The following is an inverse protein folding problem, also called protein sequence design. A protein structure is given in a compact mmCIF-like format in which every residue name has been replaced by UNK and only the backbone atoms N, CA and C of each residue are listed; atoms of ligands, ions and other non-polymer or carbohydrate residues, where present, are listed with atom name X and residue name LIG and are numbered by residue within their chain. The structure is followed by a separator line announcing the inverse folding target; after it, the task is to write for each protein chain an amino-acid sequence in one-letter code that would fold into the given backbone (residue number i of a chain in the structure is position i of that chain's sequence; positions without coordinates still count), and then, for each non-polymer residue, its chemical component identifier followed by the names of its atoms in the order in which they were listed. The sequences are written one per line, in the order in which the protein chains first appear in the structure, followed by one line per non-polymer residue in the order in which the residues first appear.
data_IF_772741432081
#
_entry.id   IF_772741432081
#
_cell.length_a   1.000
_cell.length_b   1.000
_cell.length_c   1.000
_cell.angle_alpha   90.00
_cell.angle_beta   90.00
_cell.angle_gamma   90.00
#
_symmetry.space_group_name_H-M   'P 1'
#
loop_
_entity.id
_entity.type
_entity.pdbx_description
1 polymer ?
#
# COMPACT_ATOMS: atom_id res chain seq x y z
N UNK A 1 -2.95 -8.17 -0.62
CA UNK A 1 -3.97 -6.51 -0.64
C UNK A 1 -3.93 -6.02 -1.82
N UNK A 2 -5.24 -5.48 -1.86
CA UNK A 2 -5.37 -4.08 -3.06
C UNK A 2 -4.75 -2.87 -2.26
N UNK A 3 -4.49 -2.24 -2.90
CA UNK A 3 -3.71 -0.36 -2.95
C UNK A 3 -4.19 0.16 -3.98
N UNK A 4 -5.38 1.09 -3.52
CA UNK A 4 -5.91 2.13 -4.28
C UNK A 4 -5.37 3.63 -3.67
N UNK A 5 -4.09 4.22 -4.00
CA UNK A 5 -4.06 5.45 -3.74
C UNK A 5 -4.49 6.44 -4.33
N UNK A 6 -5.71 6.72 -4.67
CA UNK A 6 -6.50 7.58 -5.18
C UNK A 6 -6.43 9.40 -5.17
N UNK A 7 -5.74 9.25 -4.19
CA UNK A 7 -5.43 11.47 -3.74
C UNK A 7 -4.31 11.26 -2.71
N UNK A 8 -4.19 12.37 -2.39
CA UNK A 8 -3.45 12.72 -1.06
C UNK A 8 -4.05 12.15 0.66
N UNK A 9 -5.36 12.11 0.40
CA UNK A 9 -6.52 11.78 1.58
C UNK A 9 -5.77 10.04 1.68
N UNK A 10 -5.86 9.33 1.27
CA UNK A 10 -5.69 7.73 1.16
C UNK A 10 -4.83 7.61 1.97
N UNK A 11 -3.61 8.28 1.40
CA UNK A 11 -2.05 8.38 1.80
C UNK A 11 -2.12 8.81 3.48
N UNK A 12 -3.32 10.19 3.74
CA UNK A 12 -2.93 10.33 5.45
C UNK A 12 -4.15 9.06 5.90
N UNK A 13 -4.68 8.33 5.27
CA UNK A 13 -5.17 7.00 6.18
C UNK A 13 -4.79 6.68 7.48
N UNK A 14 -5.21 6.78 8.26
CA UNK A 14 -4.73 5.98 9.77
C UNK A 14 -4.00 4.51 9.25
N UNK A 15 -4.77 3.81 8.65
CA UNK A 15 -4.36 2.77 8.03
C UNK A 15 -3.09 2.32 7.87
N UNK A 16 -1.64 3.30 7.21
CA UNK A 16 -0.62 3.13 7.06
C UNK A 16 -0.07 3.44 8.29
N UNK A 17 -0.38 3.21 9.36
CA UNK A 17 0.58 2.69 10.85
C UNK A 17 0.54 1.39 11.42
N UNK A 18 -0.90 0.55 10.95
CA UNK A 18 -1.47 -0.59 11.21
C UNK A 18 -0.19 -2.03 10.75
N UNK A 19 0.35 -1.31 10.22
CA UNK A 19 1.94 -2.28 9.75
C UNK A 19 3.28 -1.94 10.22
N UNK A 20 3.72 -2.76 11.11
CA UNK A 20 5.17 -2.72 11.17
C UNK A 20 5.86 -2.05 9.38
N UNK A 21 7.08 -1.51 9.64
CA UNK A 21 7.79 -0.85 8.48
C UNK A 21 8.94 -2.02 7.68
N UNK A 22 9.53 -2.90 8.86
CA UNK A 22 10.11 -4.25 7.93
C UNK A 22 9.07 -5.02 7.73
N UNK A 23 7.68 -5.37 7.53
CA UNK A 23 7.19 -6.18 7.10
C UNK A 23 7.90 -6.33 5.54
N UNK A 24 7.33 -7.43 4.83
CA UNK A 24 7.03 -7.50 3.79
C UNK A 24 5.50 -7.63 2.95
N UNK A 25 5.40 -6.93 2.26
CA UNK A 25 4.21 -6.98 1.46
C UNK A 25 3.92 -7.31 -0.07
N UNK A 26 3.01 -8.07 -0.57
CA UNK A 26 2.94 -8.50 -1.69
C UNK A 26 1.65 -7.82 -2.14
N UNK A 27 1.01 -7.06 -2.56
CA UNK A 27 -0.37 -6.37 -3.46
C UNK A 27 -0.72 -6.49 -5.20
N UNK A 28 -1.61 -6.46 -5.32
CA UNK A 28 -2.31 -6.86 -6.35
C UNK A 28 -2.87 -5.56 -6.77
N UNK A 29 -2.82 -5.03 -8.23
CA UNK A 29 -3.12 -3.89 -8.57
C UNK A 29 -4.96 -3.61 -8.50
N UNK A 30 -5.88 -3.10 -8.90
CA UNK A 30 -7.36 -2.89 -9.12
C UNK A 30 -7.16 -3.35 -10.18
N UNK A 31 -6.21 -2.95 -11.34
CA UNK A 31 -6.98 -3.36 -12.42
C UNK A 31 -6.16 -4.69 -12.88
N UNK A 32 -5.39 -5.23 -12.42
CA UNK A 32 -4.75 -6.65 -12.27
C UNK A 32 -6.25 -7.35 -11.57
N UNK A 33 -6.25 -6.98 -10.74
CA UNK A 33 -7.61 -8.15 -9.95
C UNK A 33 -9.10 -8.02 -10.82
N UNK A 34 -9.06 -6.84 -11.66
CA UNK A 34 -10.08 -6.07 -12.54
C UNK A 34 -10.47 -7.83 -13.48
N UNK A 35 -9.15 -7.75 -13.67
CA UNK A 35 -8.39 -8.55 -15.00
C UNK A 35 -8.50 -10.04 -14.56
N UNK A 36 -8.40 -10.33 -13.53
CA UNK A 36 -8.32 -11.58 -13.15
C UNK A 36 -9.69 -12.29 -12.64
N UNK A 37 -10.80 -10.92 -12.15
CA UNK A 37 -12.14 -11.60 -11.80
C UNK A 37 -12.82 -11.64 -13.85
N UNK A 38 -12.17 -10.79 -14.64
CA UNK A 38 -12.81 -11.16 -15.87
C UNK A 38 -12.17 -12.73 -16.70
N UNK A 39 -10.95 -12.80 -16.65
CA UNK A 39 -10.34 -14.25 -16.76
C UNK A 39 -10.80 -15.54 -16.20
N UNK A 40 -11.27 -15.00 -14.96
CA UNK A 40 -12.14 -16.22 -14.56
C UNK A 40 -13.28 -16.94 -15.10
N UNK A 41 -14.23 -15.51 -15.61
CA UNK A 41 -15.46 -15.80 -16.25
C UNK A 41 -14.81 -16.34 -17.88
N UNK A 42 -13.94 -16.43 -18.28
CA UNK A 42 -13.89 -17.37 -19.92
C UNK A 42 -14.43 -18.74 -19.79
N UNK A 43 -14.21 -19.33 -20.79
CA UNK A 43 -14.51 -20.92 -20.71
C UNK A 43 -13.42 -21.53 -20.82
N UNK A 44 -12.08 -21.11 -21.08
CA UNK A 44 -11.00 -21.53 -21.18
C UNK A 44 -10.49 -22.20 -19.61
N UNK A 45 -11.30 -21.57 -18.75
CA UNK A 45 -10.93 -21.83 -17.27
C UNK A 45 -11.07 -23.45 -16.67
N UNK A 46 -9.80 -23.88 -16.59
CA UNK A 46 -10.17 -25.97 -16.45
C UNK A 46 -10.94 -25.95 -15.17
N UNK A 47 -11.56 -27.11 -15.06
CA UNK A 47 -12.34 -27.45 -13.88
C UNK A 47 -11.63 -27.53 -12.49
N UNK A 48 -10.31 -27.92 -12.45
CA UNK A 48 -9.68 -27.92 -11.72
C UNK A 48 -9.10 -26.78 -10.87
N UNK A 49 -9.91 -25.68 -11.64
CA UNK A 49 -9.41 -24.32 -11.25
C UNK A 49 -10.27 -24.04 -10.01
N UNK A 50 -11.63 -24.35 -9.92
CA UNK A 50 -12.92 -24.64 -9.47
C UNK A 50 -12.87 -25.23 -8.04
N UNK A 51 -13.61 -24.71 -7.10
CA UNK A 51 -13.49 -24.55 -5.59
C UNK A 51 -12.39 -25.34 -4.69
N UNK A 52 -11.49 -24.33 -5.06
CA UNK A 52 -9.83 -24.42 -4.53
C UNK A 52 -10.35 -22.76 -4.35
N UNK A 53 -9.07 -22.27 -3.04
CA UNK A 53 -9.08 -21.32 -2.51
C UNK A 53 -7.07 -21.22 -3.08
N UNK A 54 -6.93 -19.48 -3.56
CA UNK A 54 -6.03 -18.71 -4.01
C UNK A 54 -5.66 -17.41 -3.34
N UNK A 55 -4.14 -17.25 -3.36
CA UNK A 55 -3.39 -16.26 -2.75
C UNK A 55 -3.37 -15.24 -3.94
N UNK A 56 -4.26 -14.07 -3.61
CA UNK A 56 -3.82 -13.16 -4.91
C UNK A 56 -2.81 -11.93 -4.69
N UNK A 57 -1.85 -12.44 -5.25
CA UNK A 57 -0.89 -11.16 -5.47
C UNK A 57 -0.82 -10.94 -6.79
N UNK A 58 0.19 -9.67 -7.19
CA UNK A 58 1.11 -8.93 -8.02
C UNK A 58 2.68 -10.02 -8.45
N UNK A 59 3.20 -10.55 -7.55
CA UNK A 59 3.95 -11.24 -8.13
C UNK A 59 5.12 -10.59 -7.42
N UNK A 60 6.78 -11.00 -8.10
CA UNK A 60 7.49 -10.62 -7.53
C UNK A 60 7.35 -8.88 -7.85
N UNK A 61 7.23 -8.52 -8.75
CA UNK A 61 6.86 -7.07 -9.22
C UNK A 61 6.58 -5.97 -8.08
N UNK A 62 5.43 -6.77 -7.31
CA UNK A 62 4.98 -6.31 -6.68
C UNK A 62 4.88 -6.53 -5.18
N UNK A 63 5.97 -6.91 -4.89
CA UNK A 63 6.99 -7.54 -3.28
C UNK A 63 7.97 -6.17 -3.04
N UNK A 64 7.47 -6.04 -2.11
CA UNK A 64 8.47 -4.53 -1.30
C UNK A 64 8.17 -4.75 0.00
N UNK A 65 9.15 -4.19 0.66
CA UNK A 65 9.20 -3.63 2.18
C UNK A 65 8.56 -2.72 2.59
N UNK A 66 7.64 -2.93 3.55
CA UNK A 66 6.53 -2.17 3.84
C UNK A 66 7.01 -0.64 4.20
N UNK A 67 8.08 -0.30 4.16
CA UNK A 67 9.11 1.01 4.70
C UNK A 67 9.30 1.72 3.07
N UNK A 68 9.99 1.05 2.04
CA UNK A 68 9.81 0.80 0.59
C UNK A 68 8.52 1.60 0.06
N UNK A 69 8.07 1.04 0.35
CA UNK A 69 6.52 1.65 -0.48
C UNK A 69 6.16 2.43 0.32
N UNK A 70 5.89 3.13 1.44
CA UNK A 70 5.36 4.07 2.51
C UNK A 70 6.34 4.87 1.96
N UNK A 71 7.69 4.93 1.45
CA UNK A 71 8.81 6.11 1.06
C UNK A 71 8.63 5.80 -0.53
N UNK A 72 8.64 5.15 -1.44
CA UNK A 72 7.73 5.31 -2.87
C UNK A 72 6.57 6.20 -2.88
N UNK A 73 5.79 6.06 -2.19
CA UNK A 73 4.41 6.88 -1.97
C UNK A 73 4.70 8.21 -1.93
N UNK A 74 5.34 8.48 -0.51
CA UNK A 74 6.10 10.24 -0.18
C UNK A 74 6.54 10.26 -1.32
N UNK A 75 7.53 9.90 -2.01
CA UNK A 75 8.21 10.45 -3.52
C UNK A 75 7.51 10.88 -4.30
N UNK A 76 6.00 10.03 -4.86
CA UNK A 76 5.25 10.47 -5.81
C UNK A 76 4.77 11.66 -5.42
N UNK A 77 3.99 12.09 -4.02
CA UNK A 77 3.61 13.19 -3.80
C UNK A 77 4.32 14.17 -3.92
N UNK A 78 5.84 13.97 -3.41
CA UNK A 78 6.48 14.78 -3.00
C UNK A 78 6.60 15.69 -1.62
N UNK A 79 6.57 14.60 -1.56
CA UNK A 79 6.40 14.89 0.22
C UNK A 79 7.97 14.86 1.05
N UNK A 80 8.43 14.33 0.29
CA UNK A 80 9.86 14.32 1.38
C UNK A 80 10.16 12.82 1.32
N UNK A 81 10.76 12.81 2.60
CA UNK A 81 12.01 11.27 3.18
C UNK A 81 10.58 11.09 4.15
N UNK A 82 10.34 9.43 4.36
CA UNK A 82 9.69 8.93 5.23
C UNK A 82 9.94 9.49 7.25
N UNK A 83 10.72 9.28 6.96
CA UNK A 83 11.69 9.83 7.95
C UNK A 83 11.70 11.14 9.12
N UNK A 84 11.45 12.13 8.25
CA UNK A 84 11.66 13.41 8.50
C UNK A 84 9.99 13.82 8.85
N UNK A 85 9.38 12.50 7.78
CA UNK A 85 7.54 13.19 8.19
C UNK A 85 7.10 12.38 9.03
N UNK A 86 7.35 11.48 9.73
CA UNK A 86 7.21 9.79 10.62
C UNK A 86 8.31 9.67 11.33
N UNK A 87 7.70 8.91 12.31
CA UNK A 87 8.18 8.00 13.77
C UNK A 87 8.03 6.83 13.88
N UNK A 88 9.00 5.63 13.86
CA UNK A 88 9.21 4.50 13.82
C UNK A 88 8.10 3.82 14.95
N UNK A 89 8.14 4.49 15.62
CA UNK A 89 7.24 4.05 16.97
C UNK A 89 6.17 4.75 16.77
N UNK A 90 5.14 5.08 15.70
CA UNK A 90 3.97 5.04 15.73
C UNK A 90 3.36 3.95 14.63
N UNK A 91 4.36 3.30 14.02
CA UNK A 91 3.49 2.03 13.30
C UNK A 91 3.94 0.60 14.16
N UNK A 92 2.89 -0.12 13.73
CA UNK A 92 2.50 -1.25 14.74
C UNK A 92 4.27 -2.15 14.66
N UNK A 93 4.44 -2.63 15.99
CA UNK A 93 5.73 -3.80 16.17
C UNK A 93 5.81 -5.25 15.45
N UNK A 94 4.26 -5.69 15.72
CA UNK A 94 4.36 -6.77 15.20
C UNK A 94 3.32 -6.96 14.13
N UNK A 95 3.87 -7.88 12.85
CA UNK A 95 3.00 -8.15 11.52
C UNK A 95 1.65 -9.21 11.95
N UNK A 96 0.63 -9.13 11.71
CA UNK A 96 -0.50 -9.77 12.03
C UNK A 96 -1.45 -10.50 11.00
N UNK A 97 -0.86 -9.76 9.42
CA UNK A 97 -1.35 -9.87 8.15
C UNK A 97 -0.14 -8.89 7.34
N UNK A 98 -0.59 -9.61 5.77
CA UNK A 98 -0.39 -8.76 4.50
C UNK A 98 1.59 -9.13 5.12
N UNK A 99 1.38 -10.29 4.44
CA UNK A 99 2.49 -10.99 3.93
C UNK A 99 2.24 -10.70 2.32
N UNK A 100 3.93 -11.19 1.80
CA UNK A 100 4.03 -12.04 0.42
C UNK A 100 3.26 -13.33 0.61
N UNK A 101 3.12 -13.96 -0.69
CA UNK A 101 2.40 -15.39 -0.73
C UNK A 101 3.70 -16.14 -1.59
N UNK A 102 3.77 -17.26 -1.02
CA UNK A 102 4.87 -18.41 -1.49
C UNK A 102 4.21 -18.81 -2.95
N UNK A 103 2.38 -18.84 -2.75
CA UNK A 103 1.91 -19.80 -3.94
C UNK A 103 0.91 -18.72 -4.79
N UNK A 104 1.43 -17.69 -4.69
CA UNK A 104 0.37 -16.32 -5.40
C UNK A 104 0.50 -16.30 -6.87
N UNK A 105 2.02 -17.29 -7.34
CA UNK A 105 1.92 -17.83 -8.74
C UNK A 105 1.20 -18.49 -9.67
N UNK A 106 0.56 -19.29 -8.30
CA UNK A 106 -0.45 -20.58 -8.95
C UNK A 106 -1.58 -19.99 -9.59
N UNK A 107 -2.28 -18.93 -9.07
CA UNK A 107 -3.12 -18.23 -9.86
C UNK A 107 -3.19 -17.24 -11.09
N UNK A 108 -1.99 -16.86 -11.25
CA UNK A 108 -1.20 -16.64 -12.03
C UNK A 108 -1.01 -17.22 -13.69
N UNK A 109 -0.73 -18.90 -13.17
CA UNK A 109 -0.62 -19.99 -14.18
C UNK A 109 -2.28 -20.27 -14.80
N UNK A 110 -3.30 -20.20 -13.84
CA UNK A 110 -4.72 -20.31 -14.22
C UNK A 110 -4.91 -18.98 -14.94
N UNK A 111 -4.92 -17.87 -14.39
CA UNK A 111 -5.78 -16.37 -14.80
C UNK A 111 -4.44 -15.62 -15.61
N UNK A 112 -3.61 -15.62 -16.08
CA UNK A 112 -2.46 -14.82 -16.70
C UNK A 112 -2.99 -13.29 -16.51
N UNK A 113 -3.18 -12.99 -15.38
CA UNK A 113 -4.03 -11.55 -14.73
C UNK A 113 -2.54 -10.12 -14.87
N UNK A 114 -1.76 -10.82 -14.58
CA UNK A 114 -1.01 -9.96 -13.70
C UNK A 114 0.02 -9.05 -14.81
N UNK A 115 -0.31 -7.51 -14.95
CA UNK A 115 0.17 -6.49 -16.15
C UNK A 115 1.40 -5.45 -15.58
N UNK A 116 0.90 -5.32 -14.15
CA UNK A 116 1.68 -3.68 -13.59
C UNK A 116 2.30 -4.67 -12.59
N UNK A 117 3.46 -3.49 -11.91
CA UNK A 117 4.37 -3.71 -10.53
C UNK A 117 4.30 -2.23 -10.24
N UNK A 118 4.90 -2.59 -8.86
CA UNK A 118 5.43 -1.40 -8.27
C UNK A 118 5.28 -0.36 -8.85
N UNK A 119 6.16 0.03 -9.89
CA UNK A 119 6.56 1.10 -11.13
C UNK A 119 5.23 1.54 -11.51
N UNK A 120 4.81 0.68 -12.64
CA UNK A 120 3.86 1.47 -12.83
C UNK A 120 2.23 1.63 -12.50
N UNK A 121 2.17 1.11 -11.48
CA UNK A 121 1.43 1.61 -10.77
C UNK A 121 1.66 3.04 -9.78
N UNK A 122 2.57 3.14 -9.02
CA UNK A 122 3.45 4.40 -8.54
C UNK A 122 2.96 5.86 -10.21
N UNK A 123 3.80 5.33 -10.98
CA UNK A 123 3.45 6.10 -12.08
C UNK A 123 1.75 6.65 -12.86
N UNK A 124 0.94 5.77 -12.64
CA UNK A 124 -0.09 5.79 -12.80
C UNK A 124 -0.78 6.99 -11.82
N UNK A 125 -0.34 6.31 -10.30
CA UNK A 125 -0.53 7.61 -9.29
C UNK A 125 -0.60 9.09 -9.26
N UNK A 126 0.88 8.86 -10.01
CA UNK A 126 1.81 10.39 -10.10
C UNK A 126 0.82 11.00 -11.32
N UNK A 127 0.49 10.04 -12.11
CA UNK A 127 -0.12 11.13 -13.49
C UNK A 127 -1.88 11.30 -13.19
N UNK A 128 -2.18 10.59 -11.56
CA UNK A 128 -3.65 11.05 -11.64
C UNK A 128 -3.66 12.43 -10.37
N UNK A 129 -2.64 12.29 -9.95
CA UNK A 129 -2.32 13.81 -8.85
C UNK A 129 -2.67 14.91 -9.26
N UNK A 130 -3.41 15.53 -9.32
CA UNK A 130 -3.75 17.20 -9.54
C UNK A 130 -2.41 18.27 -9.27
N UNK A 131 -1.93 18.93 -10.65
CA UNK A 131 -1.05 19.44 -9.89
C UNK A 131 -0.78 20.60 -9.06
N UNK A 132 -1.76 20.72 -8.59
CA UNK A 132 -1.62 21.83 -7.39
C UNK A 132 -1.60 20.58 -6.20
N UNK A 133 -1.60 19.53 -6.04
CA UNK A 133 -1.44 18.41 -4.93
C UNK A 133 -0.09 18.21 -4.63
N UNK A 134 0.56 18.48 -6.09
CA UNK A 134 2.29 18.11 -6.44
C UNK A 134 2.55 19.10 -5.86
N UNK A 135 2.30 20.37 -6.59
CA UNK A 135 3.08 21.66 -5.76
C UNK A 135 3.05 21.65 -4.60
N UNK A 136 2.06 21.54 -4.00
CA UNK A 136 1.47 22.10 -2.69
C UNK A 136 2.55 21.32 -1.17
N UNK A 137 2.37 19.88 -1.62
CA UNK A 137 3.04 19.02 -0.89
C UNK A 137 4.60 19.60 -1.09
N UNK A 138 5.37 19.67 -2.27
CA UNK A 138 6.89 20.06 -2.50
C UNK A 138 7.24 21.55 -1.50
N UNK A 139 6.00 21.92 -1.83
CA UNK A 139 6.42 23.49 -1.01
C UNK A 139 6.30 23.54 0.31
N UNK A 140 5.48 22.81 1.45
CA UNK A 140 5.56 22.52 2.49
C UNK A 140 6.49 21.84 2.96
N UNK A 141 7.03 22.42 3.94
CA UNK A 141 8.02 22.01 4.71
C UNK A 141 7.16 20.19 5.56
N UNK A 142 8.59 19.77 5.96
CA UNK A 142 8.42 18.21 5.79
C UNK A 142 7.55 18.06 7.79
N UNK A 143 8.30 19.21 8.34
CA UNK A 143 8.13 19.65 9.86
C UNK A 143 6.34 19.94 10.11
N UNK A 144 6.12 20.96 9.34
CA UNK A 144 4.41 21.33 9.41
C UNK A 144 3.85 19.60 8.98
N UNK A 145 3.99 19.64 8.03
CA UNK A 145 2.89 18.11 7.72
C UNK A 145 3.41 16.87 8.96
N UNK A 146 4.44 16.75 9.09
CA UNK A 146 4.71 16.27 10.73
C UNK A 146 3.83 16.49 12.21
N UNK A 147 3.85 18.10 12.12
CA UNK A 147 3.48 18.42 13.07
C UNK A 147 2.23 18.54 13.56
N UNK A 148 1.42 18.88 12.36
CA UNK A 148 0.21 19.32 12.40
C UNK A 148 -0.91 18.22 11.62
N UNK A 149 -0.68 17.65 10.46
CA UNK A 149 -0.99 16.87 10.01
C UNK A 149 -0.64 14.90 10.73
N UNK A 150 0.00 14.18 10.83
CA UNK A 150 0.74 13.37 10.89
C UNK A 150 0.75 12.84 12.09
N UNK A 151 1.36 13.44 12.95
CA UNK A 151 1.69 13.41 14.15
C UNK A 151 -0.13 13.50 14.80
N UNK A 152 -0.66 14.08 15.22
CA UNK A 152 -1.97 13.98 15.40
C UNK A 152 -2.84 12.89 14.97
N UNK A 153 -2.89 12.51 13.73
CA UNK A 153 -3.49 11.00 13.19
C UNK A 153 -2.81 9.95 13.80
N UNK A 154 -1.73 10.20 13.93
CA UNK A 154 -1.23 8.69 15.17
C UNK A 154 -1.19 8.84 15.92
N UNK A 155 -1.43 9.48 17.02
CA UNK A 155 -2.00 9.97 17.82
C UNK A 155 -3.22 9.93 18.73
N UNK A 156 -4.21 10.30 17.39
CA UNK A 156 -5.66 10.14 17.83
C UNK A 156 -6.28 8.72 17.27
N UNK A 157 -5.57 7.89 16.70
CA UNK A 157 -6.39 6.73 16.11
C UNK A 157 -5.71 5.34 16.54
N UNK A 158 -6.56 4.41 16.69
CA UNK A 158 -6.23 2.89 17.34
C UNK A 158 -5.06 2.25 16.36
N UNK A 159 -4.96 2.63 14.97
CA UNK A 159 -4.12 1.89 14.43
C UNK A 159 -2.90 2.10 14.81
N UNK A 160 -2.46 3.05 15.22
CA UNK A 160 -0.92 3.47 15.52
C UNK A 160 -0.76 3.18 17.08
N UNK A 161 0.59 2.89 17.26
CA UNK A 161 0.99 2.61 18.48
C UNK A 161 1.61 3.85 19.18
N UNK A 162 1.46 5.13 18.81
CA UNK A 162 1.31 5.97 19.82
C UNK A 162 -0.37 6.46 20.45
N UNK A 163 -1.30 5.92 20.03
CA UNK A 163 -2.32 6.06 20.53
C UNK A 163 -2.37 5.36 21.81
N UNK A 164 -2.20 3.84 21.71
CA UNK A 164 -1.93 2.86 22.96
C UNK A 164 -0.73 3.11 23.73
N UNK A 165 0.16 3.55 23.40
CA UNK A 165 0.81 4.47 24.43
C UNK A 165 0.87 5.62 25.22
N UNK A 166 0.03 6.59 24.29
CA UNK A 166 -0.86 7.70 25.00
C UNK A 166 -1.81 7.45 25.92
N UNK A 167 -3.00 6.67 25.84
CA UNK A 167 -4.11 6.10 26.15
C UNK A 167 -3.94 4.85 27.59
N UNK A 168 -2.30 4.32 27.99
CA UNK A 168 -2.37 3.19 28.63
C UNK A 168 -2.01 3.80 29.88
N UNK A 169 -1.86 5.00 29.90
CA UNK A 169 -1.29 5.78 31.32
C UNK A 169 -2.83 6.39 32.00
#
# INVERSE_FOLDING_TARGET
TFIAIADLTSLMDPIMFHQPLDTCIEFCTMEDSGRLLANACEDSVPEEFWRRFYNIGGGERCRLNYIELQQRSFDVLGMGKLEDLTERNWFATRNFHCHWFEDSDVLEGYLRFRSQGVDEYLQQVQAALPAWQRIGARVTPAWLVKRFVLRPLARNHPDSTMYWLDHDR
#
